data_IF_200129971240
#
_entry.id   IF_200129971240
#
_cell.length_a   1.000
_cell.length_b   1.000
_cell.length_c   1.000
_cell.angle_alpha   90.00
_cell.angle_beta   90.00
_cell.angle_gamma   90.00
#
_symmetry.space_group_name_H-M   'P 1'
#
loop_
_entity.id
_entity.type
_entity.pdbx_description
1 polymer ?
#
# COMPACT_ATOMS: atom_id res chain seq x y z
N UNK A 1 13.82 51.05 -18.55
CA UNK A 1 14.55 50.17 -17.82
C UNK A 1 13.02 49.19 -16.94
N UNK A 2 12.86 48.61 -17.49
CA UNK A 2 11.36 48.05 -16.77
C UNK A 2 12.49 46.49 -16.36
N UNK A 3 12.21 46.32 -14.86
CA UNK A 3 12.53 45.19 -14.45
C UNK A 3 11.32 44.15 -14.40
N UNK A 4 11.79 42.70 -15.29
CA UNK A 4 10.75 41.76 -15.33
C UNK A 4 10.51 41.29 -13.87
N UNK A 5 9.72 41.41 -13.04
CA UNK A 5 9.47 40.66 -11.86
C UNK A 5 9.66 39.11 -12.25
N UNK A 6 9.90 38.10 -12.14
CA UNK A 6 9.63 36.44 -12.34
C UNK A 6 9.38 36.27 -11.44
N UNK A 7 8.05 36.43 -11.32
CA UNK A 7 6.56 36.12 -10.35
C UNK A 7 6.76 34.00 -10.71
N UNK A 8 7.87 33.69 -10.33
CA UNK A 8 7.82 31.88 -10.41
C UNK A 8 6.54 31.73 -9.56
N UNK A 9 5.81 31.37 -9.30
CA UNK A 9 4.82 30.73 -8.94
C UNK A 9 5.26 29.36 -8.01
N UNK A 10 5.23 29.44 -6.90
CA UNK A 10 5.76 28.23 -5.95
C UNK A 10 5.06 26.88 -6.42
N UNK A 11 5.40 25.86 -7.05
CA UNK A 11 4.47 24.54 -6.81
C UNK A 11 4.34 23.71 -5.50
N UNK A 12 2.93 23.60 -5.50
CA UNK A 12 2.96 22.64 -3.92
C UNK A 12 2.45 21.57 -4.59
N UNK A 13 2.64 20.86 -3.45
CA UNK A 13 2.09 19.02 -3.61
C UNK A 13 1.08 18.94 -3.77
N UNK A 14 -0.13 19.95 -3.25
CA UNK A 14 -1.63 20.38 -4.21
C UNK A 14 -1.73 20.34 -5.37
N UNK A 15 -0.98 21.42 -5.78
CA UNK A 15 -0.74 21.83 -7.52
C UNK A 15 -0.32 20.50 -8.27
N UNK A 16 0.67 19.79 -7.68
CA UNK A 16 0.97 18.71 -8.45
C UNK A 16 -0.26 17.25 -8.70
N UNK A 17 -1.35 17.87 -7.78
CA UNK A 17 -2.40 16.51 -7.46
C UNK A 17 -2.19 15.72 -6.65
N UNK A 18 -1.15 15.84 -5.47
CA UNK A 18 -1.15 15.16 -4.42
C UNK A 18 -1.20 15.95 -3.12
N UNK A 19 -2.72 14.82 -2.42
CA UNK A 19 -3.65 15.83 -1.21
C UNK A 19 -3.29 14.61 0.31
N UNK A 20 -2.51 15.63 0.87
CA UNK A 20 -1.46 15.16 1.96
C UNK A 20 -2.59 15.08 3.16
N UNK A 21 -3.33 16.00 3.06
CA UNK A 21 -4.46 15.59 3.90
C UNK A 21 -5.81 14.41 3.81
N UNK A 22 -6.08 13.98 2.63
CA UNK A 22 -6.71 13.06 2.60
C UNK A 22 -5.91 11.77 2.20
N UNK A 23 -4.89 11.79 2.79
CA UNK A 23 -4.05 10.71 2.75
C UNK A 23 -3.83 10.23 4.29
N UNK A 24 -3.65 11.50 5.14
CA UNK A 24 -3.73 10.97 6.34
C UNK A 24 -5.45 10.86 6.87
N UNK A 25 -6.17 11.77 6.71
CA UNK A 25 -7.32 10.38 6.45
C UNK A 25 -7.97 9.57 6.31
N UNK A 26 -7.19 8.76 5.46
CA UNK A 26 -7.70 7.50 4.77
C UNK A 26 -6.73 6.38 6.03
N UNK A 27 -5.45 6.98 6.47
CA UNK A 27 -4.40 6.17 7.21
C UNK A 27 -5.39 6.31 8.51
N UNK A 28 -6.07 6.77 8.94
CA UNK A 28 -7.17 7.19 10.26
C UNK A 28 -8.33 5.71 10.09
N UNK A 29 -8.99 6.47 8.86
CA UNK A 29 -10.09 5.47 8.51
C UNK A 29 -9.64 3.87 8.27
N UNK A 30 -8.52 3.88 7.75
CA UNK A 30 -8.13 2.24 7.32
C UNK A 30 -7.41 1.73 9.07
N UNK A 31 -6.83 2.16 10.06
CA UNK A 31 -6.21 1.86 11.07
C UNK A 31 -7.47 0.57 11.67
N UNK A 32 -8.24 0.72 12.11
CA UNK A 32 -8.63 -0.18 13.15
C UNK A 32 -8.91 -1.41 11.94
N UNK A 33 -9.30 -1.45 10.65
CA UNK A 33 -9.30 -2.38 9.64
C UNK A 33 -8.12 -3.48 9.48
N UNK A 34 -6.80 -2.63 9.56
CA UNK A 34 -5.47 -3.25 9.82
C UNK A 34 -5.39 -3.72 10.62
N UNK A 35 -5.23 -3.53 11.84
CA UNK A 35 -5.57 -3.87 13.10
C UNK A 35 -6.24 -4.84 13.17
N UNK A 36 -7.08 -5.78 12.74
CA UNK A 36 -7.83 -6.56 12.16
C UNK A 36 -7.00 -7.89 11.72
N UNK A 37 -6.13 -7.54 10.92
CA UNK A 37 -5.24 -8.13 10.12
C UNK A 37 -4.03 -8.88 10.59
N UNK A 38 -3.46 -8.06 11.78
CA UNK A 38 -2.46 -8.25 12.85
C UNK A 38 -2.16 -10.01 13.04
N UNK A 39 -1.59 -10.63 12.81
CA UNK A 39 -1.14 -12.08 12.84
C UNK A 39 0.22 -11.89 13.95
N UNK A 40 0.24 -13.29 14.42
CA UNK A 40 1.67 -13.31 15.35
C UNK A 40 2.85 -13.22 14.11
N UNK A 41 3.89 -12.19 14.55
CA UNK A 41 4.64 -11.97 14.41
C UNK A 41 4.95 -10.23 14.08
N UNK A 42 3.20 -10.24 13.58
CA UNK A 42 3.22 -8.34 13.09
C UNK A 42 3.42 -7.60 13.91
N UNK A 43 4.88 -6.68 13.70
CA UNK A 43 5.25 -5.50 14.42
C UNK A 43 4.83 -4.19 13.66
N UNK A 44 4.68 -3.42 14.36
CA UNK A 44 4.21 -1.69 14.20
C UNK A 44 2.74 -1.38 13.99
N UNK A 45 2.99 -0.31 13.36
CA UNK A 45 1.12 0.56 13.45
C UNK A 45 1.52 1.06 11.73
N UNK A 46 0.34 1.01 11.03
CA UNK A 46 -0.29 1.61 9.74
C UNK A 46 0.61 3.20 10.19
N UNK A 47 1.49 3.75 8.94
CA UNK A 47 2.23 4.97 8.76
C UNK A 47 3.40 5.00 8.80
N UNK A 48 4.06 3.76 9.33
CA UNK A 48 5.76 4.01 8.93
C UNK A 48 5.76 3.59 7.61
N UNK A 49 6.96 3.78 7.23
CA UNK A 49 7.77 3.57 5.37
C UNK A 49 7.87 2.22 5.07
N UNK A 50 8.07 1.26 6.41
CA UNK A 50 7.91 -0.04 6.37
C UNK A 50 7.06 -1.19 7.40
N UNK A 51 7.23 -2.33 6.60
CA UNK A 51 6.22 -3.46 7.38
C UNK A 51 7.61 -4.20 8.40
N UNK A 52 6.98 -4.78 9.71
CA UNK A 52 8.55 -5.55 10.39
C UNK A 52 7.06 -6.47 11.04
N UNK A 53 7.96 -7.98 10.62
CA UNK A 53 7.87 -9.08 11.04
C UNK A 53 8.56 -9.57 11.83
N UNK A 54 8.55 -10.32 12.45
CA UNK A 54 9.13 -11.02 13.67
C UNK A 54 8.98 -12.29 13.02
N UNK A 55 10.06 -13.13 12.41
CA UNK A 55 9.79 -14.50 12.44
C UNK A 55 9.81 -15.78 13.32
N UNK A 56 11.01 -15.44 14.19
CA UNK A 56 11.15 -16.19 15.84
C UNK A 56 9.40 -15.66 16.60
N UNK A 57 8.88 -14.66 16.75
CA UNK A 57 7.40 -14.36 17.36
C UNK A 57 6.41 -15.28 16.52
N UNK A 58 6.37 -15.44 15.04
CA UNK A 58 5.32 -16.49 14.55
C UNK A 58 5.76 -17.95 14.87
N UNK A 59 6.98 -18.59 15.30
CA UNK A 59 7.28 -19.93 15.58
C UNK A 59 8.07 -20.31 14.80
N UNK A 60 8.63 -19.79 13.77
CA UNK A 60 9.27 -20.09 12.85
C UNK A 60 10.67 -20.31 13.20
N UNK A 61 11.66 -21.52 13.21
CA UNK A 61 12.84 -22.22 13.25
C UNK A 61 13.67 -22.17 11.69
N UNK A 62 14.91 -21.18 11.52
CA UNK A 62 15.71 -21.47 10.07
C UNK A 62 14.66 -21.07 9.22
N UNK A 63 13.73 -19.85 9.20
CA UNK A 63 13.58 -19.87 7.95
C UNK A 63 13.86 -19.23 6.78
N UNK A 64 13.44 -19.74 5.52
CA UNK A 64 13.64 -19.15 4.28
C UNK A 64 12.52 -18.11 3.90
N UNK A 65 13.00 -17.22 3.35
CA UNK A 65 11.98 -16.02 3.26
C UNK A 65 11.52 -15.83 1.63
N UNK A 66 10.27 -16.45 1.71
CA UNK A 66 9.84 -15.85 0.22
C UNK A 66 8.97 -14.80 0.53
N UNK A 67 9.07 -14.10 -0.50
CA UNK A 67 8.84 -12.77 -0.87
C UNK A 67 8.53 -12.28 -2.44
N UNK A 68 7.19 -12.39 -2.82
CA UNK A 68 6.61 -11.40 -4.28
C UNK A 68 5.63 -10.18 -4.08
N UNK A 69 5.62 -9.68 -5.26
CA UNK A 69 4.79 -8.63 -5.59
C UNK A 69 4.57 -8.06 -6.70
N UNK A 70 2.99 -8.14 -6.69
CA UNK A 70 1.94 -8.01 -7.80
C UNK A 70 0.87 -7.04 -7.47
N UNK A 71 0.09 -7.14 -9.20
CA UNK A 71 -0.51 -5.69 -9.39
C UNK A 71 -1.72 -6.34 -10.02
N UNK A 72 -3.33 -5.89 -10.11
CA UNK A 72 -4.22 -6.27 -10.14
C UNK A 72 -4.46 -6.57 -11.91
N UNK A 73 -2.98 -5.59 -12.97
CA UNK A 73 -3.18 -5.81 -14.09
C UNK A 73 -4.12 -4.78 -14.49
N UNK A 74 -4.70 -5.07 -16.06
CA UNK A 74 -6.22 -4.50 -16.60
C UNK A 74 -6.86 -3.92 -15.67
N UNK A 75 -7.22 -4.67 -15.08
CA UNK A 75 -8.65 -5.55 -14.44
C UNK A 75 -8.84 -3.79 -13.86
N UNK A 76 -7.76 -3.12 -13.15
CA UNK A 76 -8.12 -1.49 -12.84
C UNK A 76 -8.78 -0.57 -13.79
N UNK A 77 -8.55 -0.63 -15.07
CA UNK A 77 -8.80 -0.12 -15.96
C UNK A 77 -10.40 -0.40 -15.91
N UNK A 78 -10.99 -1.51 -15.98
CA UNK A 78 -12.65 -1.78 -15.79
C UNK A 78 -12.65 -1.62 -14.52
N UNK A 79 -12.23 -1.53 -13.56
CA UNK A 79 -12.93 -1.33 -12.20
C UNK A 79 -13.44 0.56 -12.76
N UNK A 80 -12.46 1.08 -12.72
CA UNK A 80 -12.46 2.56 -13.25
C UNK A 80 -13.49 2.88 -14.16
N UNK A 81 -13.35 2.41 -15.01
CA UNK A 81 -14.69 2.56 -16.18
C UNK A 81 -16.08 2.18 -15.66
N UNK A 82 -16.19 1.14 -15.01
CA UNK A 82 -17.58 0.76 -13.86
C UNK A 82 -17.39 1.72 -12.78
N UNK A 83 -16.74 1.89 -12.29
CA UNK A 83 -16.97 2.77 -11.22
C UNK A 83 -16.98 1.75 -9.74
N UNK A 84 -16.74 0.92 -10.22
CA UNK A 84 -16.91 -0.69 -9.16
C UNK A 84 -15.10 -0.94 -8.22
N UNK A 85 -15.09 -0.93 -7.63
CA UNK A 85 -13.78 -1.07 -6.75
C UNK A 85 -13.75 -2.53 -5.24
N UNK A 86 -15.02 -2.68 -5.16
CA UNK A 86 -15.39 -4.02 -4.18
C UNK A 86 -14.14 -4.79 -4.13
N UNK A 87 -14.33 -5.36 -5.01
CA UNK A 87 -13.67 -6.78 -5.39
C UNK A 87 -11.56 -6.42 -5.50
N UNK A 88 -11.58 -5.15 -5.99
CA UNK A 88 -9.63 -4.69 -6.58
C UNK A 88 -8.99 -5.34 -5.40
N UNK A 89 -9.22 -4.92 -3.98
CA UNK A 89 -8.34 -5.37 -2.86
C UNK A 89 -7.88 -7.10 -3.10
N UNK A 90 -9.58 -7.72 -3.08
CA UNK A 90 -9.16 -9.08 -3.24
C UNK A 90 -8.20 -9.77 -4.14
N UNK A 91 -8.20 -9.02 -5.24
CA UNK A 91 -7.58 -9.48 -6.52
C UNK A 91 -6.32 -9.38 -6.45
N UNK A 92 -6.05 -7.92 -5.77
CA UNK A 92 -4.21 -7.49 -5.31
C UNK A 92 -3.74 -8.70 -4.24
N UNK A 93 -4.84 -8.90 -3.35
CA UNK A 93 -3.55 -9.75 -2.33
C UNK A 93 -3.83 -11.62 -3.12
N UNK A 94 -5.21 -11.91 -3.85
CA UNK A 94 -5.01 -12.86 -4.70
C UNK A 94 -3.89 -12.90 -5.35
N UNK A 95 -3.38 -12.26 -6.35
CA UNK A 95 -2.40 -12.36 -7.52
C UNK A 95 -0.92 -12.55 -6.40
N UNK A 96 -1.05 -11.72 -5.20
CA UNK A 96 0.52 -11.50 -4.53
C UNK A 96 0.93 -12.85 -3.98
N UNK A 97 -0.19 -13.51 -3.34
CA UNK A 97 -0.20 -14.66 -2.19
C UNK A 97 -0.33 -15.87 -3.49
N UNK A 98 -0.69 -15.83 -4.78
CA UNK A 98 -0.66 -16.68 -5.65
C UNK A 98 1.27 -17.14 -6.03
N UNK A 99 1.94 -16.27 -6.48
CA UNK A 99 3.55 -15.74 -6.45
C UNK A 99 4.08 -16.73 -5.31
N UNK A 100 3.20 -16.32 -3.78
CA UNK A 100 4.57 -17.03 -2.97
C UNK A 100 4.12 -18.19 -2.89
N UNK A 101 2.53 -18.69 -2.55
CA UNK A 101 2.11 -20.20 -2.93
C UNK A 101 2.83 -20.93 -3.35
N UNK A 102 2.65 -20.98 -4.52
CA UNK A 102 3.29 -21.79 -5.63
C UNK A 102 4.97 -22.34 -5.49
N UNK A 103 5.70 -21.50 -4.55
CA UNK A 103 7.21 -21.60 -4.21
C UNK A 103 6.96 -22.49 -2.59
N UNK A 104 6.12 -23.50 -2.52
CA UNK A 104 5.30 -23.86 -1.01
C UNK A 104 5.51 -22.86 0.01
N UNK A 105 5.33 -21.55 0.08
CA UNK A 105 5.21 -20.65 1.45
C UNK A 105 4.21 -20.82 2.12
N UNK A 106 4.13 -20.46 3.18
CA UNK A 106 2.77 -20.56 3.96
C UNK A 106 2.82 -19.56 4.95
#
# INVERSE_FOLDING_TARGET
MATSENNSKILTYKDAGVNIEAGNKLVSIIRNIVNKTKRSGSKGTIGNFGGLFDLEKAGYKNPILVSATDGVGTKILIAEEMNSYDSIGIDLVAMSVNDVVVQGAE
#
